data_IF_108317238864
#
_entry.id   IF_108317238864
#
_cell.length_a   1.000
_cell.length_b   1.000
_cell.length_c   1.000
_cell.angle_alpha   90.00
_cell.angle_beta   90.00
_cell.angle_gamma   90.00
#
_symmetry.space_group_name_H-M   'P 1'
#
loop_
_entity.id
_entity.type
_entity.pdbx_description
1 polymer ?
#
# COMPACT_ATOMS: atom_id res chain seq x y z
N UNK A 1 -17.72 18.56 18.71
CA UNK A 1 -16.02 17.26 18.32
C UNK A 1 -15.29 17.40 17.89
N UNK A 2 -14.00 17.28 18.03
CA UNK A 2 -13.01 17.78 17.09
C UNK A 2 -12.93 16.93 16.14
N UNK A 3 -12.25 17.71 15.03
CA UNK A 3 -12.30 16.89 13.95
C UNK A 3 -11.21 16.02 13.66
N UNK A 4 -11.65 14.95 13.39
CA UNK A 4 -10.99 13.43 12.86
C UNK A 4 -9.42 13.77 12.76
N UNK A 5 -8.80 14.74 11.88
CA UNK A 5 -7.29 14.75 11.56
C UNK A 5 -6.88 15.44 12.74
N UNK A 6 -7.45 16.29 13.66
CA UNK A 6 -6.82 16.86 14.99
C UNK A 6 -6.74 15.81 15.77
N UNK A 7 -7.74 14.83 16.16
CA UNK A 7 -7.57 13.43 17.36
C UNK A 7 -6.21 13.03 16.60
N UNK A 8 -6.45 12.48 15.51
CA UNK A 8 -5.19 11.84 14.93
C UNK A 8 -3.94 12.23 15.44
N UNK A 9 -3.87 13.92 15.35
CA UNK A 9 -2.67 14.32 15.11
C UNK A 9 -2.35 14.50 17.08
N UNK A 10 -3.22 15.03 17.52
CA UNK A 10 -3.38 14.33 18.75
C UNK A 10 -2.79 13.47 19.42
N UNK A 11 -3.33 12.26 18.82
CA UNK A 11 -2.69 10.46 18.78
C UNK A 11 -1.54 10.41 18.80
N UNK A 12 -0.62 10.62 17.40
CA UNK A 12 0.67 10.64 17.28
C UNK A 12 1.58 11.31 18.31
N UNK A 13 1.22 12.86 18.41
CA UNK A 13 2.23 13.65 19.23
C UNK A 13 2.56 13.04 21.03
N UNK A 14 1.21 12.45 20.71
CA UNK A 14 1.47 11.76 22.50
C UNK A 14 2.55 10.58 22.09
N UNK A 15 1.89 9.95 20.63
CA UNK A 15 2.71 8.51 21.08
C UNK A 15 4.31 9.16 20.86
N UNK A 16 4.55 10.21 20.49
CA UNK A 16 5.97 10.45 20.57
C UNK A 16 6.77 10.79 19.08
N UNK A 17 5.57 11.31 18.15
CA UNK A 17 6.68 12.10 16.85
C UNK A 17 6.02 13.10 17.08
N UNK A 18 7.17 13.99 16.37
CA UNK A 18 7.35 15.47 16.59
C UNK A 18 6.72 15.92 15.01
N UNK A 19 5.88 16.99 15.70
CA UNK A 19 5.50 17.38 14.89
C UNK A 19 4.74 16.93 13.43
N UNK A 20 3.27 15.66 13.32
CA UNK A 20 3.02 15.03 12.51
C UNK A 20 1.99 16.17 11.38
N UNK A 21 2.20 16.00 10.47
CA UNK A 21 1.37 16.44 9.58
C UNK A 21 -0.04 16.34 9.25
N UNK A 22 -0.95 16.05 9.71
CA UNK A 22 -2.60 15.63 9.36
C UNK A 22 -3.01 16.38 8.48
N UNK A 23 -3.58 15.86 7.36
CA UNK A 23 -4.95 16.20 6.33
C UNK A 23 -5.51 15.48 6.22
N UNK A 24 -6.70 15.92 5.62
CA UNK A 24 -7.93 15.15 5.18
C UNK A 24 -8.17 15.24 3.81
N UNK A 25 -8.61 14.46 2.87
CA UNK A 25 -9.10 14.94 1.07
C UNK A 25 -10.51 14.33 1.64
N UNK A 26 -11.45 15.09 1.49
CA UNK A 26 -12.75 14.78 1.67
C UNK A 26 -13.65 14.06 0.52
N UNK A 27 -13.12 13.84 -0.53
CA UNK A 27 -13.01 13.87 -1.99
C UNK A 27 -13.20 12.15 -2.12
N UNK A 28 -11.45 11.81 -1.71
CA UNK A 28 -11.00 11.07 -1.61
C UNK A 28 -11.63 10.01 -0.81
N UNK A 29 -11.96 10.48 0.65
CA UNK A 29 -12.63 9.92 2.03
C UNK A 29 -10.63 9.32 2.01
N UNK A 30 -9.60 10.35 2.28
CA UNK A 30 -8.40 9.67 2.97
C UNK A 30 -7.68 10.61 3.88
N UNK A 31 -7.38 10.05 4.50
CA UNK A 31 -6.09 11.08 6.03
C UNK A 31 -4.62 10.38 5.31
N UNK A 32 -4.16 11.92 4.93
CA UNK A 32 -2.98 11.87 4.74
C UNK A 32 -2.25 12.47 5.98
N UNK A 33 -0.94 11.58 6.35
CA UNK A 33 -0.33 11.89 7.15
C UNK A 33 1.36 12.11 7.00
N UNK A 34 2.12 12.70 7.53
CA UNK A 34 3.49 13.25 6.93
C UNK A 34 4.13 12.91 8.42
N UNK A 35 5.21 12.14 8.49
CA UNK A 35 5.95 11.94 9.41
C UNK A 35 7.30 11.96 9.23
N UNK A 36 7.93 12.97 9.67
CA UNK A 36 9.56 13.28 9.80
C UNK A 36 10.48 12.55 10.53
N UNK A 37 10.80 11.40 10.38
CA UNK A 37 11.32 10.51 10.96
C UNK A 37 12.46 9.82 10.27
N UNK A 38 13.30 9.19 11.02
CA UNK A 38 14.59 7.99 10.14
C UNK A 38 14.23 7.15 9.30
N UNK A 39 15.23 6.22 8.77
CA UNK A 39 14.52 5.27 7.87
C UNK A 39 14.05 4.02 8.64
N UNK A 40 13.85 3.91 10.03
CA UNK A 40 13.42 2.70 10.39
C UNK A 40 12.18 3.15 10.52
N UNK A 41 11.30 4.08 10.12
CA UNK A 41 9.97 4.21 10.38
C UNK A 41 9.55 3.08 8.79
N UNK A 42 10.27 3.45 7.93
CA UNK A 42 9.77 2.86 6.56
C UNK A 42 9.35 1.07 7.07
N UNK A 43 10.01 0.19 7.90
CA UNK A 43 10.28 -1.04 8.20
C UNK A 43 8.60 -0.83 8.74
N UNK A 44 8.30 -0.12 10.04
CA UNK A 44 6.77 -0.23 10.45
C UNK A 44 5.56 0.95 9.89
N UNK A 45 5.92 1.35 8.78
CA UNK A 45 4.92 1.85 7.89
C UNK A 45 3.52 1.09 7.90
N UNK A 46 4.00 -0.13 6.94
CA UNK A 46 2.48 -1.60 6.63
C UNK A 46 1.95 -2.13 8.01
N UNK A 47 2.19 -1.85 8.99
CA UNK A 47 1.68 -2.37 10.34
C UNK A 47 1.31 -1.05 11.19
N UNK A 48 1.54 0.34 10.88
CA UNK A 48 1.45 1.71 11.56
C UNK A 48 0.37 1.89 10.98
N UNK A 49 0.23 2.06 9.66
CA UNK A 49 -1.07 2.34 8.81
C UNK A 49 -2.07 1.19 8.66
N UNK A 50 -2.07 0.01 9.38
CA UNK A 50 -3.19 -0.46 9.43
C UNK A 50 -3.42 -0.42 10.94
N UNK A 51 -2.56 0.00 11.72
CA UNK A 51 -3.19 -0.04 13.21
C UNK A 51 -4.11 1.49 13.00
N UNK A 52 -3.57 2.47 12.77
CA UNK A 52 -4.13 3.70 12.89
C UNK A 52 -5.12 3.53 11.83
N UNK A 53 -5.81 2.65 10.69
CA UNK A 53 -6.62 2.36 9.94
C UNK A 53 -7.95 1.92 11.35
N UNK A 54 -7.25 0.97 12.03
CA UNK A 54 -8.36 0.43 13.20
C UNK A 54 -8.77 1.23 13.87
N UNK A 55 -7.74 2.27 14.33
CA UNK A 55 -8.26 2.77 15.66
C UNK A 55 -9.45 4.20 14.58
N UNK A 56 -8.94 4.61 13.55
CA UNK A 56 -9.58 5.54 12.73
C UNK A 56 -11.16 4.66 12.37
N UNK A 57 -11.42 3.86 12.24
CA UNK A 57 -12.47 3.24 11.72
C UNK A 57 -13.54 2.84 13.65
N UNK A 58 -12.85 2.79 14.26
CA UNK A 58 -13.53 2.72 15.72
C UNK A 58 -13.86 4.19 15.93
N UNK A 59 -13.04 5.28 16.00
CA UNK A 59 -13.17 6.72 15.96
C UNK A 59 -14.36 7.00 14.76
N UNK A 60 -14.36 6.80 13.62
CA UNK A 60 -14.98 7.22 12.61
C UNK A 60 -16.79 6.16 12.84
N UNK A 61 -16.95 5.34 13.72
CA UNK A 61 -18.21 4.56 14.17
C UNK A 61 -18.81 5.04 15.22
N UNK A 62 -18.28 5.83 16.23
CA UNK A 62 -18.81 6.44 17.32
C UNK A 62 -19.55 7.49 16.74
N UNK A 63 -18.78 8.50 15.49
CA UNK A 63 -19.04 9.77 14.96
C UNK A 63 -20.25 9.51 13.90
N UNK A 64 -20.59 8.29 13.53
CA UNK A 64 -21.39 7.56 12.44
C UNK A 64 -20.88 8.40 11.24
N UNK A 65 -19.30 8.44 10.69
CA UNK A 65 -19.21 8.70 9.95
C UNK A 65 -18.76 7.78 8.85
N UNK A 66 -18.46 7.88 7.19
CA UNK A 66 -18.40 7.04 6.30
C UNK A 66 -16.53 6.28 6.49
N UNK A 67 -16.78 5.48 6.15
CA UNK A 67 -14.86 4.63 6.26
C UNK A 67 -13.96 5.69 5.54
N UNK A 68 -12.53 6.11 6.44
CA UNK A 68 -11.81 6.79 5.78
C UNK A 68 -10.71 6.03 5.70
N UNK A 69 -9.84 6.32 4.37
CA UNK A 69 -8.27 5.31 4.41
C UNK A 69 -7.01 6.08 4.73
N UNK A 70 -5.99 5.69 5.48
CA UNK A 70 -5.19 6.05 5.52
C UNK A 70 -3.87 5.91 4.84
N UNK A 71 -2.91 6.77 4.68
CA UNK A 71 -1.46 6.75 4.25
C UNK A 71 -0.74 7.41 4.93
N UNK A 72 0.38 7.40 4.91
CA UNK A 72 1.27 7.84 6.02
C UNK A 72 2.47 7.73 4.75
N UNK A 73 3.14 9.26 4.59
CA UNK A 73 4.45 9.48 3.19
C UNK A 73 4.10 9.07 2.39
N UNK A 74 2.71 8.83 1.89
CA UNK A 74 2.61 8.14 0.09
C UNK A 74 3.02 6.79 0.39
N UNK A 75 3.10 5.98 0.78
CA UNK A 75 3.49 4.45 0.89
C UNK A 75 2.99 3.92 0.20
N UNK A 76 1.44 4.17 0.42
CA UNK A 76 0.56 3.39 -0.53
C UNK A 76 1.06 3.77 -2.14
N UNK A 77 1.27 5.29 -2.62
CA UNK A 77 2.06 5.30 -4.04
C UNK A 77 2.52 4.73 -4.47
N UNK A 78 3.72 4.75 -3.52
CA UNK A 78 5.39 4.34 -3.71
C UNK A 78 5.79 3.24 -3.66
N UNK A 79 4.67 2.20 -2.87
CA UNK A 79 4.68 0.89 -2.98
C UNK A 79 3.88 0.47 -4.21
N UNK A 80 2.82 0.84 -4.86
CA UNK A 80 2.41 1.11 -6.16
C UNK A 80 3.22 0.69 -6.89
N UNK A 81 4.32 2.21 -7.37
CA UNK A 81 5.19 2.31 -8.24
C UNK A 81 6.06 1.26 -8.53
N UNK A 82 6.44 0.73 -6.91
CA UNK A 82 7.54 0.39 -7.00
C UNK A 82 7.34 -1.44 -7.46
N UNK A 83 6.13 -1.44 -7.31
CA UNK A 83 5.35 -3.03 -7.93
C UNK A 83 5.44 -2.60 -9.35
N UNK A 84 4.64 -1.67 -9.49
CA UNK A 84 4.92 -1.58 -11.29
C UNK A 84 6.25 -1.96 -11.95
N UNK A 85 6.95 -1.36 -11.47
CA UNK A 85 8.61 -1.15 -11.94
C UNK A 85 8.70 -2.72 -11.83
N UNK A 86 8.51 -3.41 -10.66
CA UNK A 86 9.33 -5.06 -10.63
C UNK A 86 8.87 -5.70 -11.29
N UNK A 87 7.59 -5.37 -11.73
CA UNK A 87 6.93 -6.38 -13.11
C UNK A 87 6.81 -6.06 -13.95
N UNK A 88 7.29 -4.64 -14.54
CA UNK A 88 8.40 -4.60 -15.62
C UNK A 88 9.40 -4.97 -16.01
N UNK A 89 9.94 -4.97 -15.03
CA UNK A 89 11.69 -5.96 -14.94
C UNK A 89 11.57 -7.15 -15.13
N UNK A 90 10.49 -8.18 -13.98
CA UNK A 90 10.46 -9.01 -14.33
C UNK A 90 9.56 -9.89 -15.52
N UNK A 91 9.05 -9.07 -16.30
CA UNK A 91 8.64 -9.25 -17.82
C UNK A 91 9.78 -9.30 -19.21
N UNK A 92 10.41 -7.88 -18.68
CA UNK A 92 11.48 -8.54 -19.37
C UNK A 92 12.74 -9.61 -19.22
N UNK A 93 12.80 -9.64 -17.98
CA UNK A 93 13.99 -10.76 -17.92
C UNK A 93 12.65 -12.35 -18.37
N UNK A 94 11.46 -12.17 -18.08
CA UNK A 94 11.35 -13.78 -18.83
C UNK A 94 10.76 -13.67 -20.05
N UNK A 95 10.83 -12.36 -20.54
CA UNK A 95 10.60 -12.33 -22.05
C UNK A 95 12.07 -12.86 -22.81
N UNK A 96 13.00 -11.99 -21.99
CA UNK A 96 14.39 -12.38 -23.10
C UNK A 96 15.41 -13.66 -22.23
N UNK A 97 15.13 -13.70 -21.20
CA UNK A 97 16.02 -15.35 -20.79
C UNK A 97 14.61 -16.76 -21.08
N UNK A 98 13.46 -16.64 -21.53
CA UNK A 98 12.77 -17.35 -21.89
C UNK A 98 12.13 -18.19 -20.45
N UNK A 99 12.36 -17.68 -19.27
CA UNK A 99 11.95 -18.65 -18.00
C UNK A 99 10.81 -17.82 -17.41
N UNK A 100 10.29 -18.70 -16.43
CA UNK A 100 9.44 -17.94 -15.62
C UNK A 100 10.02 -17.40 -14.49
N UNK A 101 9.40 -16.25 -13.96
CA UNK A 101 9.96 -15.25 -13.23
C UNK A 101 8.21 -15.33 -11.88
N UNK A 102 8.98 -15.53 -10.51
CA UNK A 102 8.37 -15.57 -9.34
C UNK A 102 8.44 -14.60 -8.82
N UNK A 103 7.12 -13.57 -8.26
CA UNK A 103 7.18 -12.07 -8.18
C UNK A 103 7.48 -12.81 -6.07
N UNK A 104 7.66 -11.48 -5.35
CA UNK A 104 7.42 -11.72 -4.11
C UNK A 104 6.36 -11.57 -3.40
N UNK A 105 5.75 -12.34 -2.66
CA UNK A 105 4.47 -12.66 -2.05
C UNK A 105 3.78 -11.36 -1.97
N UNK A 106 2.08 -10.95 -2.17
CA UNK A 106 1.74 -10.03 -2.85
C UNK A 106 0.03 -10.41 -2.07
N UNK A 107 -0.63 -9.41 -1.40
CA UNK A 107 -2.02 -8.78 -1.09
C UNK A 107 -2.77 -8.97 -2.50
N UNK A 108 -3.97 -9.37 -2.94
CA UNK A 108 -4.35 -9.25 -3.72
C UNK A 108 -4.91 -8.23 -4.30
N UNK A 109 -4.60 -6.73 -4.06
CA UNK A 109 -4.78 -5.55 -4.58
C UNK A 109 -3.42 -5.70 -5.70
N UNK A 110 -2.23 -5.68 -4.68
CA UNK A 110 -1.06 -6.05 -5.25
C UNK A 110 -0.71 -6.98 -6.76
N UNK A 111 -1.65 -8.02 -6.46
CA UNK A 111 -1.11 -8.81 -8.05
C UNK A 111 -2.05 -8.46 -8.98
N UNK A 112 -3.33 -7.96 -8.14
CA UNK A 112 -4.16 -7.49 -9.34
C UNK A 112 -3.60 -6.01 -10.22
N UNK A 113 -2.64 -5.39 -9.52
CA UNK A 113 -2.01 -4.22 -10.03
C UNK A 113 -0.58 -4.83 -11.66
N UNK A 114 -0.21 -5.87 -10.89
CA UNK A 114 0.96 -6.77 -11.77
C UNK A 114 -0.18 -7.15 -12.91
N UNK A 115 -0.65 -7.60 -12.76
CA UNK A 115 -1.75 -8.51 -13.96
C UNK A 115 -2.59 -7.03 -14.63
N UNK A 116 -2.68 -6.56 -13.79
CA UNK A 116 -3.53 -4.51 -15.00
C UNK A 116 -2.07 -4.59 -15.89
N UNK A 117 -1.26 -4.07 -15.29
CA UNK A 117 0.20 -3.69 -16.06
C UNK A 117 0.91 -4.85 -16.99
N UNK A 118 0.73 -6.36 -17.13
CA UNK A 118 1.12 -7.03 -17.69
C UNK A 118 0.19 -7.43 -19.04
N UNK A 119 -0.87 -7.09 -18.88
CA UNK A 119 -2.24 -7.36 -19.57
C UNK A 119 -1.64 -7.04 -21.14
N UNK A 120 -1.34 -6.15 -21.40
CA UNK A 120 -0.80 -5.99 -22.54
C UNK A 120 0.26 -6.03 -23.08
N UNK A 121 1.21 -6.57 -22.70
CA UNK A 121 2.54 -7.15 -22.65
C UNK A 121 2.17 -8.56 -23.53
N UNK A 122 2.68 -8.61 -25.31
CA UNK A 122 2.46 -9.22 -25.48
C UNK A 122 3.19 -10.74 -25.88
N UNK A 123 4.42 -10.31 -25.12
CA UNK A 123 5.71 -11.52 -24.82
C UNK A 123 5.41 -12.92 -23.62
N UNK A 124 4.52 -12.15 -22.28
CA UNK A 124 4.34 -12.64 -21.41
C UNK A 124 2.75 -12.96 -20.79
N UNK A 125 2.34 -13.82 -19.81
CA UNK A 125 1.33 -13.94 -19.15
C UNK A 125 1.46 -14.46 -18.03
N UNK A 126 0.11 -13.90 -17.15
CA UNK A 126 0.72 -13.71 -15.61
C UNK A 126 -0.29 -14.63 -15.17
N UNK A 127 -0.22 -15.33 -14.01
CA UNK A 127 -0.66 -16.58 -13.07
C UNK A 127 -0.50 -15.86 -11.38
N UNK A 128 -1.21 -16.45 -10.93
CA UNK A 128 -1.35 -15.96 -9.49
C UNK A 128 -1.31 -17.89 -9.00
N UNK A 129 -0.41 -17.90 -7.84
CA UNK A 129 -0.16 -19.03 -7.65
C UNK A 129 0.18 -18.85 -5.87
N UNK A 130 -0.17 -20.08 -5.46
CA UNK A 130 0.10 -20.21 -3.71
C UNK A 130 -0.95 -19.95 -2.72
N UNK A 131 -1.29 -20.09 -1.55
CA UNK A 131 -2.34 -19.45 -0.97
C UNK A 131 -2.21 -18.63 0.33
N UNK A 132 -2.98 -17.95 0.75
CA UNK A 132 -2.78 -17.15 1.91
C UNK A 132 -1.81 -15.98 2.30
N UNK A 133 -0.66 -16.01 2.66
CA UNK A 133 -0.05 -14.53 2.99
C UNK A 133 1.60 -14.78 1.95
N UNK A 134 1.52 -16.21 1.49
CA UNK A 134 2.45 -16.48 0.60
C UNK A 134 1.81 -16.85 -1.42
N UNK A 135 0.55 -16.18 -1.72
CA UNK A 135 0.50 -15.97 -2.44
C UNK A 135 1.33 -14.95 -3.36
N UNK A 136 1.78 -15.24 -4.50
CA UNK A 136 2.00 -14.28 -5.71
C UNK A 136 1.77 -14.40 -6.79
N UNK A 137 2.41 -14.02 -7.76
CA UNK A 137 2.28 -13.66 -9.11
C UNK A 137 3.60 -14.41 -9.69
N UNK A 138 3.06 -15.03 -10.71
CA UNK A 138 4.25 -16.14 -11.65
C UNK A 138 3.86 -15.23 -12.91
N UNK A 139 4.97 -14.73 -13.48
CA UNK A 139 5.10 -14.45 -15.12
C UNK A 139 5.73 -15.47 -15.80
N UNK A 140 4.95 -15.69 -16.79
CA UNK A 140 5.78 -16.65 -17.94
C UNK A 140 5.90 -16.61 -19.05
N UNK A 141 6.64 -16.50 -20.27
CA UNK A 141 7.16 -16.26 -21.21
C UNK A 141 6.06 -17.06 -22.31
N UNK A 142 5.58 -16.56 -23.23
CA UNK A 142 4.78 -16.99 -23.78
C UNK A 142 5.57 -17.63 -25.25
#
# INVERSE_FOLDING_TARGET
MEPLATQVKKLLELAGFEEPAVSIDAEARKLEIFLNEGEWLKRWLPGLINDLEQLVKLLSRKAEQAAIFIDINNYRKERERLIVELAKAAARKASTEKETVKLPAMNAYERRLVHLELSVHPEVKTESEGEGRERCVVIKPI
#
